data_IF_317052596545
#
_entry.id   IF_317052596545
#
_cell.length_a   1.000
_cell.length_b   1.000
_cell.length_c   1.000
_cell.angle_alpha   90.00
_cell.angle_beta   90.00
_cell.angle_gamma   90.00
#
_symmetry.space_group_name_H-M   'P 1'
#
loop_
_entity.id
_entity.type
_entity.pdbx_description
1 polymer ?
#
# COMPACT_ATOMS: atom_id res chain seq x y z
N UNK A 1 -27.65 -12.20 -1.64
CA UNK A 1 -27.99 -12.44 -0.35
C UNK A 1 -26.76 -11.91 0.34
N UNK A 2 -26.83 -10.44 0.68
CA UNK A 2 -26.50 -9.65 1.48
C UNK A 2 -25.87 -10.13 3.13
N UNK A 3 -25.05 -10.63 3.13
CA UNK A 3 -24.27 -11.27 4.88
C UNK A 3 -24.28 -9.84 5.57
N UNK A 4 -25.51 -9.51 6.20
CA UNK A 4 -25.80 -8.63 6.99
C UNK A 4 -24.81 -8.60 8.44
N UNK A 5 -23.54 -7.69 8.01
CA UNK A 5 -22.31 -7.64 9.45
C UNK A 5 -22.71 -7.75 11.03
N UNK A 6 -23.19 -9.03 11.74
CA UNK A 6 -23.44 -9.42 12.79
C UNK A 6 -23.08 -7.51 13.13
N UNK A 7 -24.59 -6.43 14.34
CA UNK A 7 -24.28 -5.50 14.92
C UNK A 7 -22.87 -5.30 15.98
N UNK A 8 -23.13 -6.56 16.33
CA UNK A 8 -21.73 -6.62 17.47
C UNK A 8 -20.15 -6.69 16.98
N UNK A 9 -19.95 -7.68 15.60
CA UNK A 9 -18.81 -6.69 14.78
C UNK A 9 -18.69 -5.79 14.50
N UNK A 10 -19.57 -4.89 13.87
CA UNK A 10 -19.58 -3.44 14.12
C UNK A 10 -18.96 -2.71 15.09
N UNK A 11 -19.30 -3.02 16.25
CA UNK A 11 -18.89 -2.25 17.70
C UNK A 11 -17.74 -2.47 17.76
N UNK A 12 -17.37 -3.70 17.66
CA UNK A 12 -16.16 -4.77 17.85
C UNK A 12 -14.86 -3.46 16.68
N UNK A 13 -15.50 -3.61 15.85
CA UNK A 13 -14.67 -2.67 14.52
C UNK A 13 -14.30 -0.95 14.75
N UNK A 14 -15.64 -0.89 15.25
CA UNK A 14 -15.68 0.52 16.15
C UNK A 14 -14.84 0.92 17.20
N UNK A 15 -14.76 0.07 17.71
CA UNK A 15 -13.67 -0.03 19.60
C UNK A 15 -12.38 -0.15 18.94
N UNK A 16 -12.04 -0.96 17.94
CA UNK A 16 -10.91 -1.39 17.75
C UNK A 16 -10.10 0.09 16.86
N UNK A 17 -10.95 0.67 15.71
CA UNK A 17 -10.56 1.94 15.10
C UNK A 17 -10.27 2.69 16.19
N UNK A 18 -10.99 3.28 16.93
CA UNK A 18 -11.26 4.37 17.52
C UNK A 18 -9.91 4.56 18.66
N UNK A 19 -9.59 3.06 19.21
CA UNK A 19 -8.65 2.25 20.03
C UNK A 19 -6.92 3.02 19.11
N UNK A 20 -6.91 1.90 17.55
CA UNK A 20 -6.08 2.92 16.77
C UNK A 20 -5.69 4.01 16.41
N UNK A 21 -6.59 4.89 16.27
CA UNK A 21 -7.00 6.44 16.71
C UNK A 21 -6.45 6.94 17.27
N UNK A 22 -6.61 6.67 18.71
CA UNK A 22 -6.21 7.13 20.12
C UNK A 22 -4.70 7.00 20.09
N UNK A 23 -4.00 5.76 19.92
CA UNK A 23 -2.61 5.32 19.65
C UNK A 23 -1.94 5.86 18.53
N UNK A 24 -2.59 5.97 17.06
CA UNK A 24 -1.83 7.17 16.25
C UNK A 24 -1.73 8.29 16.43
N UNK A 25 -2.79 9.46 17.61
CA UNK A 25 -2.44 10.26 18.57
C UNK A 25 -1.35 10.36 19.53
N UNK A 26 -1.15 9.52 19.89
CA UNK A 26 -0.51 9.13 21.52
C UNK A 26 1.07 9.09 20.36
N UNK A 27 1.25 8.36 19.11
CA UNK A 27 2.65 8.66 18.67
C UNK A 27 3.09 9.76 18.33
N UNK A 28 2.01 10.22 17.66
CA UNK A 28 2.74 11.51 17.03
C UNK A 28 2.67 12.78 17.61
N UNK A 29 2.19 12.64 19.05
CA UNK A 29 2.53 13.79 20.41
C UNK A 29 3.65 12.99 20.98
N UNK A 30 4.61 11.78 20.88
CA UNK A 30 5.39 11.66 21.65
C UNK A 30 6.79 12.72 21.63
N UNK A 31 7.43 12.77 22.60
CA UNK A 31 8.83 13.01 22.66
C UNK A 31 10.07 12.68 21.60
N UNK A 32 9.82 11.48 21.96
CA UNK A 32 10.65 10.54 20.97
C UNK A 32 9.94 9.32 19.62
N UNK A 33 10.50 10.35 18.30
CA UNK A 33 9.27 9.16 17.51
C UNK A 33 9.97 7.82 17.63
N UNK A 34 9.05 7.06 17.40
CA UNK A 34 9.43 5.61 16.86
C UNK A 34 8.83 5.28 15.55
N UNK A 35 9.63 5.06 14.62
CA UNK A 35 9.51 5.13 13.54
C UNK A 35 8.46 3.40 13.01
N UNK A 36 9.31 2.44 14.07
CA UNK A 36 8.42 1.36 13.92
C UNK A 36 7.11 1.02 14.84
N UNK A 37 7.10 2.05 15.76
CA UNK A 37 5.52 1.76 16.15
C UNK A 37 4.16 2.77 15.32
N UNK A 38 4.52 3.91 14.70
CA UNK A 38 3.93 4.63 14.10
C UNK A 38 3.65 3.59 12.26
N UNK A 39 4.87 2.90 12.21
CA UNK A 39 4.57 1.59 10.91
C UNK A 39 3.93 0.84 11.38
N UNK A 40 4.05 0.52 12.54
CA UNK A 40 2.77 -0.56 12.86
C UNK A 40 1.06 -0.28 13.31
N UNK A 41 1.45 1.58 13.60
CA UNK A 41 -0.16 1.89 13.72
C UNK A 41 -0.79 2.02 12.20
N UNK A 42 0.20 2.70 11.34
CA UNK A 42 -0.37 2.58 9.87
C UNK A 42 -0.24 1.64 9.59
N UNK A 43 -0.04 0.29 9.75
CA UNK A 43 -0.14 -0.87 9.19
C UNK A 43 -1.29 -1.34 9.61
N UNK A 44 -1.91 -1.43 10.88
CA UNK A 44 -3.25 -1.68 11.48
C UNK A 44 -4.46 -0.90 11.22
N UNK A 45 -4.25 0.54 11.08
CA UNK A 45 -5.17 1.36 9.56
C UNK A 45 -5.53 0.93 8.81
N UNK A 46 -4.19 0.25 7.90
CA UNK A 46 -4.51 -0.36 6.49
C UNK A 46 -5.33 -1.48 6.69
N UNK A 47 -5.01 -2.61 7.44
CA UNK A 47 -5.78 -4.06 7.34
C UNK A 47 -7.20 -4.31 7.38
N UNK A 48 -7.60 -2.95 8.38
CA UNK A 48 -9.30 -2.61 8.82
C UNK A 48 -9.71 -1.80 7.69
N UNK A 49 -9.12 -1.71 6.36
CA UNK A 49 -9.61 -1.06 5.25
C UNK A 49 -9.18 -1.74 3.49
N UNK A 50 -8.90 -3.06 4.11
CA UNK A 50 -8.60 -4.08 3.03
C UNK A 50 -8.43 -5.57 3.59
N UNK A 51 -8.91 -6.05 2.82
CA UNK A 51 -8.55 -7.93 3.16
C UNK A 51 -7.29 -8.52 2.38
N UNK A 52 -6.10 -8.42 3.36
CA UNK A 52 -5.21 -8.85 2.85
C UNK A 52 -4.86 -10.34 2.09
N UNK A 53 -5.90 -11.45 2.34
CA UNK A 53 -6.57 -12.16 1.97
C UNK A 53 -6.34 -12.42 0.25
N UNK A 54 -7.36 -11.29 0.30
CA UNK A 54 -7.39 -11.49 -1.45
C UNK A 54 -6.72 -10.45 -1.96
N UNK A 55 -6.02 -9.33 -1.20
CA UNK A 55 -4.76 -8.86 -2.23
C UNK A 55 -3.72 -10.22 -2.27
N UNK A 56 -3.68 -10.68 -1.91
CA UNK A 56 -2.41 -11.70 -1.78
C UNK A 56 -2.89 -12.87 -3.00
N UNK A 57 -4.27 -13.09 -2.38
CA UNK A 57 -4.88 -14.04 -3.75
C UNK A 57 -4.48 -13.53 -4.99
N UNK A 58 -4.90 -12.01 -5.60
CA UNK A 58 -4.17 -10.69 -6.56
C UNK A 58 -3.23 -11.21 -7.15
N UNK A 59 -2.20 -11.29 -5.97
CA UNK A 59 -0.88 -11.60 -6.31
C UNK A 59 -0.42 -12.60 -6.63
N UNK A 60 -1.30 -13.84 -7.23
CA UNK A 60 -1.13 -15.14 -7.81
C UNK A 60 -1.13 -16.39 -6.59
N UNK A 61 -0.64 -16.24 -5.23
CA UNK A 61 -0.19 -16.94 -4.12
C UNK A 61 -0.99 -18.33 -4.05
N UNK A 62 -2.32 -18.62 -4.80
CA UNK A 62 -3.65 -19.17 -4.80
C UNK A 62 -3.68 -19.63 -5.83
N UNK A 63 -2.93 -19.24 -7.21
CA UNK A 63 -3.24 -19.86 -8.47
C UNK A 63 -3.80 -18.47 -9.69
N UNK A 64 -3.71 -19.18 -10.76
CA UNK A 64 -4.15 -17.62 -11.63
C UNK A 64 -5.78 -17.60 -11.46
N UNK A 65 -6.90 -18.32 -11.53
CA UNK A 65 -7.88 -18.58 -11.14
C UNK A 65 -8.35 -17.83 -10.49
N UNK A 66 -8.07 -18.36 -8.93
CA UNK A 66 -8.13 -17.33 -7.82
C UNK A 66 -7.51 -15.54 -7.88
N UNK A 67 -6.55 -15.62 -8.42
CA UNK A 67 -6.02 -14.52 -8.66
C UNK A 67 -6.92 -13.33 -9.68
N UNK A 68 -7.37 -13.82 -10.74
CA UNK A 68 -8.57 -13.39 -11.53
C UNK A 68 -9.99 -13.25 -10.94
N UNK A 69 -10.46 -14.07 -9.78
CA UNK A 69 -11.57 -14.09 -9.12
C UNK A 69 -11.53 -12.70 -8.31
N UNK A 70 -10.04 -12.89 -7.45
CA UNK A 70 -10.08 -11.69 -6.35
C UNK A 70 -9.61 -10.22 -7.07
N UNK A 71 -9.44 -10.31 -8.62
CA UNK A 71 -9.30 -9.13 -9.34
C UNK A 71 -10.84 -8.60 -9.61
N UNK A 72 -11.84 -9.72 -9.86
CA UNK A 72 -12.99 -8.91 -10.01
C UNK A 72 -14.04 -8.48 -9.02
N UNK A 73 -13.35 -9.12 -7.76
CA UNK A 73 -14.32 -9.17 -6.67
C UNK A 73 -13.71 -7.48 -6.16
N UNK A 74 -12.43 -7.34 -5.67
CA UNK A 74 -11.53 -5.93 -5.36
C UNK A 74 -11.66 -4.59 -6.74
N UNK A 75 -11.72 -4.93 -7.82
CA UNK A 75 -12.42 -4.11 -9.20
C UNK A 75 -14.08 -3.40 -8.76
N UNK A 76 -14.63 -4.72 -8.55
CA UNK A 76 -16.01 -4.07 -7.92
C UNK A 76 -16.39 -3.37 -6.77
N UNK A 77 -16.15 -4.45 -5.81
CA UNK A 77 -16.68 -4.06 -4.42
C UNK A 77 -15.25 -3.14 -3.94
N UNK A 78 -14.38 -3.60 -3.69
CA UNK A 78 -13.36 -2.27 -2.63
C UNK A 78 -12.83 -1.40 -3.70
N UNK A 79 -12.46 -1.65 -4.78
CA UNK A 79 -11.84 0.05 -5.46
C UNK A 79 -13.35 1.09 -5.77
N UNK A 80 -14.10 0.93 -5.57
CA UNK A 80 -14.71 1.90 -5.71
C UNK A 80 -15.03 2.82 -4.40
N UNK A 81 -15.40 2.04 -3.36
CA UNK A 81 -15.34 2.39 -2.15
C UNK A 81 -14.57 3.32 -1.26
N UNK A 82 -14.57 4.37 -0.36
CA UNK A 82 -13.79 4.95 0.48
C UNK A 82 -12.30 4.05 1.33
N UNK A 83 -12.78 2.98 1.67
CA UNK A 83 -11.96 2.11 2.13
C UNK A 83 -10.93 1.62 1.02
N UNK A 84 -11.12 1.35 -0.15
CA UNK A 84 -9.85 1.43 -0.95
C UNK A 84 -8.63 2.61 -1.01
N UNK A 85 -9.51 4.09 -0.50
CA UNK A 85 -8.31 5.90 -0.42
C UNK A 85 -7.87 5.02 1.07
N UNK A 86 -8.89 4.91 1.74
CA UNK A 86 -8.05 5.37 3.31
C UNK A 86 -6.88 3.97 3.66
N UNK A 87 -7.02 2.28 2.87
CA UNK A 87 -6.25 1.13 3.15
C UNK A 87 -5.01 1.92 2.15
N UNK A 88 -5.18 2.51 0.67
CA UNK A 88 -3.97 3.57 -0.12
C UNK A 88 -3.10 4.06 0.97
N UNK A 89 -3.58 5.08 1.81
CA UNK A 89 -3.48 6.01 2.19
C UNK A 89 -2.08 5.45 3.40
N UNK A 90 -2.88 4.68 4.49
CA UNK A 90 -2.34 4.42 5.38
C UNK A 90 -0.90 3.34 4.53
N UNK A 91 -0.92 2.69 3.80
CA UNK A 91 0.00 2.14 3.06
C UNK A 91 1.00 3.03 2.62
N UNK A 92 1.07 4.03 2.16
CA UNK A 92 1.58 5.25 1.99
C UNK A 92 2.17 5.64 3.28
N UNK A 93 1.73 6.08 4.29
CA UNK A 93 2.56 6.00 5.80
C UNK A 93 3.21 5.29 6.05
N UNK A 94 3.04 3.60 6.17
CA UNK A 94 3.69 2.28 6.35
C UNK A 94 5.42 2.64 5.52
N UNK A 95 5.55 3.01 4.53
CA UNK A 95 6.38 3.29 3.46
C UNK A 95 7.57 4.87 3.67
N UNK A 96 6.61 5.70 3.83
CA UNK A 96 6.98 6.98 4.54
C UNK A 96 7.87 6.38 5.91
N UNK A 97 7.30 5.65 6.96
CA UNK A 97 8.06 5.02 8.32
C UNK A 97 8.84 4.43 8.07
N UNK A 98 9.14 3.54 7.45
CA UNK A 98 10.00 2.38 6.47
C UNK A 98 11.10 3.41 6.42
N UNK A 99 11.10 4.44 5.36
CA UNK A 99 12.33 5.50 5.34
C UNK A 99 13.04 5.58 6.43
N UNK A 100 12.71 6.24 7.51
CA UNK A 100 12.25 6.48 8.92
C UNK A 100 13.40 5.74 9.99
N UNK A 101 13.37 4.28 9.57
CA UNK A 101 13.56 3.32 10.33
C UNK A 101 15.29 3.05 10.75
N UNK A 102 15.57 2.83 11.58
CA UNK A 102 17.32 2.85 11.78
C UNK A 102 17.75 1.58 10.32
N UNK A 103 18.55 1.42 10.49
CA UNK A 103 19.11 0.67 9.40
C UNK A 103 19.28 -0.47 10.28
N UNK A 104 18.75 -1.90 9.54
CA UNK A 104 18.74 -2.73 9.36
C UNK A 104 17.32 -3.69 10.56
N UNK A 105 16.47 -2.49 11.00
CA UNK A 105 15.53 -2.67 12.12
C UNK A 105 14.61 -3.21 10.67
N UNK A 106 13.84 -3.44 9.21
CA UNK A 106 13.38 -3.70 8.49
C UNK A 106 13.69 -5.21 8.35
N UNK A 107 13.58 -6.25 9.28
CA UNK A 107 13.52 -7.70 9.22
C UNK A 107 12.27 -7.92 9.79
N UNK A 108 12.66 -9.47 9.89
CA UNK A 108 11.25 -10.32 10.17
C UNK A 108 9.76 -9.52 9.89
N UNK A 109 8.85 -9.32 11.32
CA UNK A 109 7.53 -8.52 10.88
C UNK A 109 7.50 -7.10 10.49
N UNK A 110 8.41 -6.18 10.94
CA UNK A 110 8.44 -5.58 10.04
C UNK A 110 8.92 -5.46 8.82
N UNK A 111 9.26 -5.96 7.93
CA UNK A 111 9.59 -6.57 6.94
C UNK A 111 8.13 -6.77 6.09
N UNK A 112 7.61 -7.68 6.78
CA UNK A 112 6.40 -8.48 6.45
C UNK A 112 5.20 -7.18 6.22
N UNK A 113 5.15 -6.34 7.08
CA UNK A 113 4.38 -4.57 7.24
C UNK A 113 4.82 -4.22 5.97
N UNK A 114 6.07 -3.96 5.66
CA UNK A 114 6.47 -3.45 4.58
C UNK A 114 6.15 -4.29 3.10
N UNK A 115 6.16 -5.33 3.45
CA UNK A 115 5.72 -5.79 2.04
C UNK A 115 3.81 -5.59 1.68
N UNK A 116 3.24 -6.25 2.97
CA UNK A 116 1.96 -6.14 2.63
C UNK A 116 1.40 -4.66 2.28
N UNK A 117 1.79 -3.85 3.18
CA UNK A 117 1.67 -2.26 2.06
C UNK A 117 1.82 -1.77 0.65
N UNK A 118 2.94 -2.71 0.44
CA UNK A 118 3.27 -2.07 -1.11
C UNK A 118 2.50 -3.42 -1.83
N UNK A 119 2.41 -4.40 -1.43
CA UNK A 119 1.30 -4.89 -2.23
C UNK A 119 -0.11 -4.54 -2.36
N UNK A 120 -0.63 -3.82 -1.00
CA UNK A 120 -2.01 -3.21 -1.40
C UNK A 120 -1.86 -1.44 -2.01
N UNK A 121 -0.72 -1.52 -1.79
CA UNK A 121 -0.33 0.19 -2.76
C UNK A 121 -0.74 -0.39 -4.51
N UNK A 122 0.12 -1.74 -4.53
CA UNK A 122 0.12 -2.68 -5.97
C UNK A 122 -1.01 -2.71 -6.40
N UNK A 123 -2.32 -3.61 -5.80
CA UNK A 123 -3.54 -3.77 -5.77
C UNK A 123 -3.95 -2.48 -6.57
N UNK A 124 -4.32 -1.56 -5.41
CA UNK A 124 -4.95 -0.50 -5.89
C UNK A 124 -4.36 0.37 -6.82
N UNK A 125 -3.11 0.68 -7.09
CA UNK A 125 -2.71 1.19 -8.44
C UNK A 125 -3.37 0.16 -9.88
N UNK A 126 -2.89 -0.85 -9.61
CA UNK A 126 -2.73 -1.87 -10.94
C UNK A 126 -4.38 -2.03 -11.32
N UNK A 127 -5.53 -2.06 -10.21
CA UNK A 127 -7.21 -2.09 -10.34
C UNK A 127 -6.99 -0.41 -11.03
N UNK A 128 -6.66 0.71 -10.06
CA UNK A 128 -7.21 2.25 -11.07
C UNK A 128 -6.55 2.46 -12.43
N UNK A 129 -5.30 2.07 -12.79
CA UNK A 129 -4.93 1.92 -14.12
C UNK A 129 -5.66 1.65 -14.80
N UNK A 130 -6.83 0.25 -14.39
CA UNK A 130 -7.93 -0.44 -15.42
C UNK A 130 -8.85 0.29 -15.83
N UNK A 131 -9.49 1.15 -14.90
CA UNK A 131 -10.47 1.74 -14.50
C UNK A 131 -10.21 3.30 -15.28
N UNK A 132 -9.46 3.47 -15.21
CA UNK A 132 -8.80 5.14 -15.72
C UNK A 132 -8.78 5.10 -17.32
N UNK A 133 -8.71 3.94 -17.91
CA UNK A 133 -8.48 4.15 -19.30
C UNK A 133 -9.77 4.64 -20.11
N UNK A 134 -11.25 4.73 -19.39
CA UNK A 134 -12.27 5.26 -19.68
C UNK A 134 -12.55 6.47 -19.35
N UNK A 135 -12.04 7.84 -18.96
CA UNK A 135 -12.08 8.98 -18.08
C UNK A 135 -10.54 9.62 -17.99
N UNK A 136 -10.13 10.82 -18.86
CA UNK A 136 -9.38 10.72 -18.33
C UNK A 136 -9.24 12.72 -18.81
N UNK A 137 -9.73 13.18 -17.54
CA UNK A 137 -9.95 14.84 -17.18
C UNK A 137 -8.37 15.30 -17.07
N UNK A 138 -8.24 16.34 -17.98
CA UNK A 138 -7.24 16.88 -17.65
C UNK A 138 -7.30 17.90 -16.52
N UNK A 139 -6.15 18.17 -15.37
CA UNK A 139 -6.17 18.55 -14.32
C UNK A 139 -6.42 18.44 -13.17
N UNK A 140 -6.26 17.03 -12.88
CA UNK A 140 -6.69 16.46 -11.22
C UNK A 140 -5.01 17.13 -10.03
N UNK A 141 -5.50 17.60 -9.23
CA UNK A 141 -4.51 17.78 -8.26
C UNK A 141 -3.37 16.75 -7.88
N UNK A 142 -2.25 16.28 -7.96
CA UNK A 142 -1.53 15.42 -7.61
C UNK A 142 -1.63 15.48 -6.29
N UNK A 143 -1.58 14.38 -5.26
CA UNK A 143 -1.17 14.16 -3.94
C UNK A 143 -0.42 13.06 -3.44
N UNK A 144 0.54 13.47 -2.68
CA UNK A 144 1.52 11.86 -2.21
C UNK A 144 0.79 11.59 -0.71
N UNK A 145 1.27 10.07 -1.25
CA UNK A 145 0.26 9.23 -0.16
C UNK A 145 1.33 9.00 0.82
N UNK A 146 2.49 9.23 0.50
CA UNK A 146 3.63 8.59 1.60
C UNK A 146 4.54 10.24 2.63
N UNK A 147 3.38 10.70 2.79
CA UNK A 147 3.87 12.66 3.13
C UNK A 147 2.96 12.45 4.11
N UNK A 148 3.15 14.02 4.80
CA UNK A 148 2.19 13.97 6.15
C UNK A 148 0.75 14.57 5.05
N UNK A 149 -0.51 14.38 5.88
CA UNK A 149 -1.85 14.36 5.66
C UNK A 149 -1.81 16.29 5.12
N UNK A 150 -2.34 16.18 4.19
CA UNK A 150 -2.77 17.54 3.72
C UNK A 150 -4.23 17.97 3.26
N UNK A 151 -4.41 19.17 3.05
CA UNK A 151 -6.50 18.93 2.72
C UNK A 151 -6.69 18.55 1.48
N UNK A 152 -5.56 18.26 0.52
CA UNK A 152 -5.65 17.37 -1.14
C UNK A 152 -5.80 16.14 -0.50
N UNK A 153 -5.21 15.57 0.50
CA UNK A 153 -5.51 13.82 1.07
C UNK A 153 -6.68 14.26 1.45
N UNK A 154 -7.23 14.26 2.17
CA UNK A 154 -8.36 14.83 2.91
C UNK A 154 -9.92 14.98 2.20
N UNK A 155 -9.39 15.71 1.16
CA UNK A 155 -10.61 15.66 -0.27
C UNK A 155 -10.38 14.16 -0.73
N UNK A 156 -9.16 13.69 -1.09
CA UNK A 156 -8.73 12.09 -2.00
C UNK A 156 -9.55 11.32 -0.96
N UNK A 157 -9.49 11.41 0.37
CA UNK A 157 -10.17 10.43 1.52
C UNK A 157 -11.60 9.97 1.28
N UNK A 158 -12.17 11.42 1.31
CA UNK A 158 -13.28 11.31 1.14
C UNK A 158 -14.06 11.49 0.01
N UNK A 159 -13.64 12.53 -1.15
CA UNK A 159 -14.37 12.60 -2.77
C UNK A 159 -14.02 11.77 -3.40
N UNK A 160 -12.31 11.05 -3.53
CA UNK A 160 -12.01 10.20 -4.30
C UNK A 160 -11.41 11.28 -5.63
N UNK A 161 -11.22 12.72 -5.03
CA UNK A 161 -10.82 13.01 -6.23
C UNK A 161 -9.41 13.46 -5.83
N UNK A 162 -8.37 13.57 -6.96
CA UNK A 162 -7.35 13.82 -7.14
C UNK A 162 -6.22 12.98 -7.94
N UNK A 163 -5.15 12.79 -8.42
CA UNK A 163 -4.17 11.68 -8.40
C UNK A 163 -3.62 11.20 -7.42
N UNK A 164 -3.12 10.14 -6.82
CA UNK A 164 -2.53 9.45 -5.68
C UNK A 164 -1.51 9.09 -6.39
N UNK A 165 -0.30 9.65 -5.50
CA UNK A 165 1.14 9.29 -6.16
C UNK A 165 2.07 9.31 -4.69
N UNK A 166 3.45 8.50 -4.99
CA UNK A 166 4.53 8.39 -4.09
C UNK A 166 5.72 9.40 -4.31
N UNK A 167 5.97 10.07 -3.42
CA UNK A 167 7.22 10.84 -3.42
C UNK A 167 8.55 9.34 -3.41
N UNK A 168 9.39 9.14 -4.61
CA UNK A 168 10.76 8.85 -4.27
C UNK A 168 11.83 9.45 -3.66
N UNK A 169 12.05 9.23 -2.37
CA UNK A 169 13.74 9.51 -2.05
C UNK A 169 14.66 10.28 -2.78
N UNK A 170 15.20 9.71 -3.83
CA UNK A 170 16.47 9.95 -5.26
C UNK A 170 16.18 11.17 -6.00
N UNK A 171 16.76 12.39 -5.46
CA UNK A 171 17.61 12.96 -6.34
C UNK A 171 16.58 14.69 -6.77
N UNK A 172 16.84 15.41 -6.26
CA UNK A 172 16.83 16.98 -6.98
C UNK A 172 16.07 17.28 -6.99
N UNK A 173 14.63 17.32 -7.50
CA UNK A 173 13.21 17.06 -7.66
C UNK A 173 12.52 15.90 -7.37
N UNK A 174 11.61 16.70 -6.48
CA UNK A 174 10.54 15.42 -5.70
C UNK A 174 9.73 15.04 -7.11
N UNK A 175 10.52 13.93 -7.24
CA UNK A 175 9.57 12.84 -8.88
C UNK A 175 8.15 12.05 -7.79
N UNK A 176 7.46 12.85 -8.47
CA UNK A 176 5.63 12.40 -7.10
C UNK A 176 5.76 11.10 -8.97
N UNK A 177 5.74 9.49 -8.29
CA UNK A 177 4.93 8.83 -9.51
C UNK A 177 3.94 8.41 -9.19
N UNK A 178 2.61 7.83 -9.70
CA UNK A 178 1.39 8.15 -9.77
C UNK A 178 1.12 6.61 -8.83
N UNK A 179 0.64 6.21 -8.49
CA UNK A 179 -0.21 5.08 -7.79
C UNK A 179 -0.15 4.20 -8.87
N UNK A 180 -0.82 4.49 -9.88
CA UNK A 180 -1.44 3.87 -10.59
C UNK A 180 -0.53 3.33 -11.73
N UNK A 181 0.76 4.07 -11.81
CA UNK A 181 2.42 3.01 -11.64
C UNK A 181 2.99 1.93 -10.93
N UNK A 182 1.66 1.11 -10.77
CA UNK A 182 2.08 -0.65 -10.03
C UNK A 182 3.91 -0.91 -10.03
N UNK A 183 4.16 -0.44 -10.63
CA UNK A 183 5.91 -0.83 -10.99
C UNK A 183 6.28 -0.10 -9.78
N UNK A 184 6.15 1.36 -10.49
CA UNK A 184 7.06 2.33 -9.42
C UNK A 184 6.70 1.96 -7.93
N UNK A 185 5.69 1.47 -7.30
CA UNK A 185 5.00 1.26 -6.50
C UNK A 185 6.37 -0.15 -5.55
N UNK A 186 6.55 -0.80 -6.66
CA UNK A 186 6.97 -2.21 -6.31
C UNK A 186 8.48 -1.78 -6.11
N UNK A 187 9.40 -0.94 -6.78
CA UNK A 187 10.69 -0.21 -7.16
C UNK A 187 10.72 0.40 -6.18
N UNK A 188 9.98 1.26 -5.39
CA UNK A 188 10.09 1.95 -4.23
C UNK A 188 10.52 1.03 -3.18
N UNK A 189 9.30 0.04 -2.68
CA UNK A 189 9.52 -0.85 -1.88
C UNK A 189 10.73 -1.17 -1.62
N UNK A 190 11.02 -2.07 -2.34
CA UNK A 190 12.30 -2.68 -2.95
C UNK A 190 13.69 -1.89 -2.42
N UNK A 191 13.76 -0.56 -2.97
CA UNK A 191 14.45 0.38 -2.96
C UNK A 191 14.43 0.98 -0.98
N UNK A 192 13.70 0.98 -0.27
CA UNK A 192 13.33 0.94 1.22
C UNK A 192 13.85 -0.25 1.76
N UNK A 193 14.13 -1.55 1.35
CA UNK A 193 14.63 -2.39 1.82
C UNK A 193 16.41 -2.23 2.18
N UNK A 194 16.61 -1.98 0.46
CA UNK A 194 17.64 -1.59 -0.05
C UNK A 194 19.02 -0.94 1.08
N UNK A 195 18.13 0.15 1.16
CA UNK A 195 18.85 1.54 2.17
C UNK A 195 18.54 0.85 3.49
N UNK A 196 17.74 0.40 3.96
CA UNK A 196 18.15 -0.06 5.22
C UNK A 196 19.10 -1.29 5.44
N UNK A 197 19.95 -1.83 4.63
CA UNK A 197 20.76 -2.47 4.50
C UNK A 197 22.05 -1.91 4.06
N UNK A 198 22.32 -0.70 4.52
CA UNK A 198 23.60 -0.10 3.88
C UNK A 198 24.99 -0.68 3.42
N UNK A 199 25.12 -1.96 4.33
CA UNK A 199 26.40 -2.62 4.09
C UNK A 199 26.25 -3.63 3.09
N UNK A 200 26.42 -2.98 1.51
CA UNK A 200 26.44 -4.04 0.24
C UNK A 200 27.33 -5.18 0.25
N UNK A 201 28.08 -5.23 0.98
CA UNK A 201 28.85 -6.63 0.97
C UNK A 201 28.20 -7.69 1.90
N UNK A 202 27.66 -7.22 2.75
CA UNK A 202 26.12 -8.24 3.65
C UNK A 202 25.13 -9.03 2.95
N UNK A 203 24.90 -10.17 3.00
CA UNK A 203 22.93 -9.96 2.08
C UNK A 203 22.64 -9.87 3.28
N UNK A 204 21.12 -9.39 2.97
CA UNK A 204 19.50 -8.82 3.67
C UNK A 204 19.69 -10.11 4.24
N UNK A 205 19.19 -10.53 5.14
CA UNK A 205 18.20 -11.41 6.12
C UNK A 205 17.04 -12.15 4.92
N UNK A 206 17.05 -13.79 5.07
CA UNK A 206 16.79 -14.62 4.02
C UNK A 206 15.15 -14.09 4.07
N UNK A 207 14.81 -13.89 4.64
CA UNK A 207 13.08 -13.20 4.49
C UNK A 207 13.24 -11.78 3.68
N UNK A 208 13.47 -10.97 3.77
CA UNK A 208 13.62 -9.60 3.30
C UNK A 208 14.24 -10.30 1.62
N UNK A 209 15.14 -10.55 1.94
CA UNK A 209 15.63 -11.19 0.29
C UNK A 209 14.51 -11.76 -0.50
N UNK A 210 14.06 -12.52 0.25
CA UNK A 210 12.49 -13.33 -0.44
C UNK A 210 11.53 -12.34 -0.72
N UNK A 211 11.36 -11.57 0.33
CA UNK A 211 10.01 -10.30 -0.09
C UNK A 211 10.53 -9.23 -1.21
N UNK A 212 11.85 -8.78 -1.19
CA UNK A 212 12.35 -8.30 -2.37
C UNK A 212 12.09 -9.02 -3.55
N UNK A 213 12.35 -10.32 -4.00
CA UNK A 213 12.10 -11.00 -5.02
C UNK A 213 10.90 -11.49 -5.88
N UNK A 214 9.76 -11.72 -4.14
CA UNK A 214 8.47 -11.54 -4.66
C UNK A 214 8.12 -10.05 -5.59
N UNK A 215 8.25 -9.53 -4.62
CA UNK A 215 7.80 -7.82 -5.28
C UNK A 215 8.36 -7.59 -7.13
N UNK A 216 9.64 -8.03 -6.72
CA UNK A 216 9.87 -8.36 -8.85
C UNK A 216 9.61 -9.10 -9.43
N UNK A 217 9.37 -10.27 -9.00
CA UNK A 217 8.59 -11.21 -9.83
C UNK A 217 7.02 -10.73 -10.04
N UNK A 218 6.23 -10.24 -9.47
CA UNK A 218 5.21 -9.19 -9.38
C UNK A 218 5.38 -8.41 -10.55
N UNK A 219 6.69 -7.63 -10.79
CA UNK A 219 6.56 -6.18 -11.80
C UNK A 219 7.03 -7.38 -13.49
N UNK A 220 7.36 -8.32 -13.45
CA UNK A 220 7.57 -9.03 -14.54
C UNK A 220 6.17 -9.95 -14.78
N UNK A 221 5.40 -10.47 -13.95
CA UNK A 221 4.87 -11.65 -14.18
C UNK A 221 3.44 -10.87 -15.23
N UNK A 222 2.98 -9.38 -14.52
CA UNK A 222 2.17 -9.02 -15.84
C UNK A 222 2.49 -8.66 -17.07
N UNK A 223 3.39 -8.07 -16.72
CA UNK A 223 3.93 -7.85 -18.64
C UNK A 223 3.73 -9.24 -19.30
N UNK A 224 3.67 -10.43 -19.04
CA UNK A 224 3.44 -11.47 -19.77
C UNK A 224 2.15 -11.70 -20.11
N UNK A 225 0.84 -11.50 -18.92
CA UNK A 225 -0.63 -11.24 -19.09
C UNK A 225 -1.05 -10.13 -19.91
N UNK A 226 -0.07 -9.42 -20.09
CA UNK A 226 -0.64 -7.97 -21.26
C UNK A 226 -0.49 -8.72 -22.93
N UNK A 227 1.16 -9.44 -22.83
CA UNK A 227 0.97 -10.34 -24.65
C UNK A 227 0.28 -11.25 -24.42
N UNK A 228 -0.32 -11.98 -23.66
CA UNK A 228 -1.21 -12.70 -23.98
C UNK A 228 -2.60 -12.95 -24.42
N UNK A 229 -2.99 -11.08 -24.07
CA UNK A 229 -4.40 -10.64 -24.55
C UNK A 229 -4.42 -9.82 -26.01
N UNK A 230 -3.16 -9.80 -26.40
CA UNK A 230 -2.62 -9.15 -27.91
C UNK A 230 -2.51 -10.01 -29.08
N UNK A 231 -2.71 -11.42 -28.65
CA UNK A 231 -2.63 -13.00 -29.77
C UNK A 231 -4.23 -13.02 -30.21
#
# INVERSE_FOLDING_TARGET
>A
AGSDVPEWARSLYQELYEGLRKLSTQLKSAQTPKPELSLLSDFFMMIIHVSLDDVQRLAGMKGDEESRRAMQLLESTWLPGPESRYAAWHAGQVLRYAQECMPTTLRGFNAMVVYLASLTLWAYGLLSQRTANSDQGMGQEVLSLNEPETRETTIFLELGQGTPSLSSPEGLRLQLEPVSNYVAVLSLARLLFRQNYPVTSEAMPPLVESLCRQLGDLQGGLEGYVVTKTL
#
